data_IF_957951460592
#
_entry.id   IF_957951460592
#
_cell.length_a   1.000
_cell.length_b   1.000
_cell.length_c   1.000
_cell.angle_alpha   90.00
_cell.angle_beta   90.00
_cell.angle_gamma   90.00
#
_symmetry.space_group_name_H-M   'P 1'
#
loop_
_entity.id
_entity.type
_entity.pdbx_description
1 polymer ?
#
# COMPACT_ATOMS: atom_id res chain seq x y z
N UNK A 1 -47.13 -15.59 -35.51
CA UNK A 1 -47.27 -15.93 -34.01
C UNK A 1 -46.16 -16.38 -34.01
N UNK A 2 -44.85 -15.16 -33.90
CA UNK A 2 -43.54 -15.48 -33.17
C UNK A 2 -43.01 -15.08 -31.70
N UNK A 3 -43.40 -15.86 -30.74
CA UNK A 3 -42.89 -15.31 -29.12
C UNK A 3 -41.78 -14.49 -28.82
N UNK A 4 -41.27 -13.78 -28.24
CA UNK A 4 -39.77 -13.48 -28.21
C UNK A 4 -39.41 -14.11 -26.94
N UNK A 5 -37.62 -14.26 -27.48
CA UNK A 5 -36.80 -15.52 -26.68
C UNK A 5 -36.69 -14.38 -25.62
N UNK A 6 -36.65 -14.74 -24.19
CA UNK A 6 -36.08 -14.46 -22.85
C UNK A 6 -34.93 -14.51 -22.68
N UNK A 7 -34.45 -13.66 -22.54
CA UNK A 7 -32.97 -13.53 -22.23
C UNK A 7 -32.59 -14.36 -20.55
N UNK A 8 -32.00 -14.76 -20.72
CA UNK A 8 -31.59 -15.78 -19.50
C UNK A 8 -30.37 -14.80 -18.53
N UNK A 9 -30.76 -14.19 -17.54
CA UNK A 9 -29.75 -14.06 -16.66
C UNK A 9 -29.16 -15.13 -16.06
N UNK A 10 -27.71 -15.18 -16.77
CA UNK A 10 -27.09 -16.39 -16.26
C UNK A 10 -26.42 -15.78 -15.17
N UNK A 11 -26.88 -15.29 -13.92
CA UNK A 11 -26.26 -15.33 -12.40
C UNK A 11 -24.97 -16.64 -12.65
N UNK A 12 -23.74 -16.24 -11.67
CA UNK A 12 -22.71 -17.42 -11.55
C UNK A 12 -22.70 -17.92 -10.10
N UNK A 13 -24.04 -18.73 -10.23
CA UNK A 13 -24.15 -19.79 -8.89
C UNK A 13 -23.78 -21.43 -9.48
N UNK A 14 -22.43 -21.57 -9.87
CA UNK A 14 -21.98 -22.82 -9.06
C UNK A 14 -20.58 -23.50 -9.37
N UNK A 15 -20.01 -22.80 -7.83
CA UNK A 15 -18.63 -23.20 -7.52
C UNK A 15 -18.94 -24.19 -6.34
N UNK A 16 -18.54 -25.28 -5.62
CA UNK A 16 -18.57 -25.64 -4.57
C UNK A 16 -18.61 -24.56 -3.19
N UNK A 17 -19.61 -24.40 -2.67
CA UNK A 17 -19.61 -22.83 -1.71
C UNK A 17 -19.01 -23.37 -0.44
N UNK A 18 -18.71 -24.54 -0.36
CA UNK A 18 -18.04 -24.90 0.86
C UNK A 18 -16.48 -24.90 1.06
N UNK A 19 -15.81 -25.47 -0.24
CA UNK A 19 -14.24 -25.19 -0.19
C UNK A 19 -14.06 -23.74 -0.39
N UNK A 20 -14.59 -22.70 -1.07
CA UNK A 20 -14.48 -21.58 -1.20
C UNK A 20 -14.38 -20.35 -0.21
N UNK A 21 -15.51 -20.76 1.09
CA UNK A 21 -15.63 -20.39 2.27
C UNK A 21 -14.50 -20.42 3.13
N UNK A 22 -13.91 -21.88 3.04
CA UNK A 22 -12.85 -22.18 4.13
C UNK A 22 -11.48 -21.37 3.60
N UNK A 23 -11.15 -21.33 2.60
CA UNK A 23 -10.00 -20.80 1.84
C UNK A 23 -9.72 -19.34 2.15
N UNK A 24 -11.01 -18.80 1.46
CA UNK A 24 -11.19 -17.49 1.64
C UNK A 24 -11.28 -16.59 3.13
N UNK A 25 -11.61 -17.50 4.54
CA UNK A 25 -11.37 -17.26 5.42
C UNK A 25 -9.79 -17.58 5.85
N UNK A 26 -9.10 -18.44 5.75
CA UNK A 26 -7.46 -18.66 5.66
C UNK A 26 -6.49 -17.58 5.54
N UNK A 27 -7.09 -17.14 4.06
CA UNK A 27 -5.97 -15.64 3.25
C UNK A 27 -6.70 -14.52 3.71
N UNK A 28 -7.36 -14.56 4.62
CA UNK A 28 -7.84 -13.29 5.45
C UNK A 28 -8.52 -11.95 4.23
N UNK A 29 -8.86 -12.36 3.29
CA UNK A 29 -9.60 -11.81 2.17
C UNK A 29 -10.80 -11.32 2.43
N UNK A 30 -11.19 -9.50 2.52
CA UNK A 30 -12.26 -9.25 2.60
C UNK A 30 -12.83 -8.49 0.90
N UNK A 31 -13.73 -8.94 0.30
CA UNK A 31 -13.70 -8.77 -0.70
C UNK A 31 -14.53 -7.06 -0.75
N UNK A 32 -14.68 -6.23 -1.86
CA UNK A 32 -15.39 -5.27 -1.77
C UNK A 32 -16.44 -5.54 -2.83
N UNK A 33 -17.75 -5.00 -2.56
CA UNK A 33 -18.76 -5.61 -3.07
C UNK A 33 -19.96 -4.15 -3.02
N UNK A 34 -19.70 -2.76 -2.82
CA UNK A 34 -20.18 -1.77 -3.24
C UNK A 34 -19.50 -0.89 -4.01
N UNK A 35 -20.72 -0.99 -5.24
CA UNK A 35 -19.83 -0.38 -6.56
C UNK A 35 -19.86 0.80 -6.72
N UNK A 36 -20.57 2.28 -5.51
CA UNK A 36 -20.80 3.43 -5.70
C UNK A 36 -19.21 3.83 -5.33
N UNK A 37 -18.86 3.06 -3.99
CA UNK A 37 -17.18 3.08 -3.47
C UNK A 37 -16.41 2.55 -4.65
N UNK A 38 -16.68 1.72 -5.46
CA UNK A 38 -15.58 0.92 -6.29
C UNK A 38 -15.43 2.33 -7.39
N UNK A 39 -16.18 3.20 -7.87
CA UNK A 39 -16.64 4.23 -8.79
C UNK A 39 -15.40 5.33 -8.40
N UNK A 40 -16.19 5.68 -6.70
CA UNK A 40 -15.09 6.67 -6.19
C UNK A 40 -13.88 6.27 -5.84
N UNK A 41 -13.40 5.33 -5.61
CA UNK A 41 -11.92 4.83 -5.63
C UNK A 41 -11.75 5.12 -6.98
N UNK A 42 -11.77 4.80 -8.00
CA UNK A 42 -11.13 4.89 -9.39
C UNK A 42 -11.45 6.09 -10.15
N UNK A 43 -12.92 6.90 -9.32
CA UNK A 43 -12.56 8.40 -10.10
C UNK A 43 -11.61 9.52 -9.33
N UNK A 44 -11.35 8.55 -8.12
CA UNK A 44 -9.73 9.65 -7.15
C UNK A 44 -8.60 9.46 -7.67
N UNK A 45 -8.43 8.11 -8.53
CA UNK A 45 -7.42 8.20 -8.64
C UNK A 45 -7.11 9.05 -10.51
N UNK A 46 -8.21 9.82 -10.63
CA UNK A 46 -7.81 10.80 -12.08
C UNK A 46 -7.12 9.83 -13.33
N UNK A 47 -7.12 8.73 -13.43
CA UNK A 47 -6.68 8.04 -14.68
C UNK A 47 -6.94 9.39 -15.88
N UNK A 48 -5.65 8.84 -16.65
CA UNK A 48 -5.72 9.92 -17.95
C UNK A 48 -5.61 9.02 -19.03
N UNK A 49 -6.13 9.44 -20.41
CA UNK A 49 -6.26 8.61 -21.37
C UNK A 49 -4.56 8.03 -21.18
N UNK A 50 -4.34 6.45 -22.19
CA UNK A 50 -3.02 5.97 -22.36
C UNK A 50 -2.03 5.72 -21.19
N UNK A 51 -2.84 5.92 -20.20
CA UNK A 51 -1.69 5.75 -18.96
C UNK A 51 -2.00 4.22 -18.28
N UNK A 52 -0.73 3.37 -18.26
CA UNK A 52 -0.35 2.46 -17.86
C UNK A 52 -1.01 2.42 -16.13
N UNK A 53 -1.97 1.03 -15.85
CA UNK A 53 -2.66 1.03 -14.66
C UNK A 53 -2.09 -0.34 -13.73
N UNK A 54 -2.17 -0.45 -12.83
CA UNK A 54 -1.82 -1.67 -11.88
C UNK A 54 -2.51 -1.74 -10.37
N UNK A 55 -3.55 -2.70 -11.20
CA UNK A 55 -4.20 -3.38 -9.99
C UNK A 55 -3.49 -4.25 -8.96
N UNK A 56 -3.50 -4.70 -7.93
CA UNK A 56 -2.84 -4.97 -6.91
C UNK A 56 -4.38 -6.00 -6.32
N UNK A 57 -4.48 -7.23 -6.06
CA UNK A 57 -5.43 -7.92 -6.00
C UNK A 57 -6.93 -7.74 -6.17
N UNK A 58 -6.95 -7.96 -7.89
CA UNK A 58 -8.16 -7.62 -8.64
C UNK A 58 -9.67 -8.20 -7.20
N UNK A 59 -9.17 -9.48 -7.35
CA UNK A 59 -10.07 -10.43 -6.35
C UNK A 59 -11.35 -10.82 -6.79
N UNK A 60 -12.52 -10.16 -6.87
CA UNK A 60 -13.35 -10.32 -7.98
C UNK A 60 -13.77 -9.59 -9.20
N UNK A 61 -12.95 -8.86 -9.21
CA UNK A 61 -12.96 -7.74 -10.53
C UNK A 61 -13.58 -6.07 -10.41
N UNK A 62 -14.30 -5.65 -9.26
CA UNK A 62 -15.19 -4.99 -8.98
C UNK A 62 -14.42 -3.62 -9.63
N UNK A 63 -13.08 -3.56 -9.07
CA UNK A 63 -12.11 -2.40 -9.66
C UNK A 63 -11.99 -1.99 -10.80
N UNK A 64 -11.44 -3.86 -11.43
CA UNK A 64 -10.96 -4.35 -12.80
C UNK A 64 -12.49 -4.02 -13.62
N UNK A 65 -13.47 -4.30 -13.56
CA UNK A 65 -14.50 -3.54 -14.38
C UNK A 65 -14.97 -2.45 -14.78
N UNK A 66 -14.39 -1.14 -13.40
CA UNK A 66 -14.46 0.41 -14.34
C UNK A 66 -13.16 0.59 -14.87
N UNK A 67 -11.94 -0.45 -14.19
CA UNK A 67 -10.30 0.25 -14.74
C UNK A 67 -10.36 -0.06 -15.96
N UNK A 68 -10.52 -1.11 -16.55
CA UNK A 68 -10.56 -1.68 -17.66
C UNK A 68 -11.00 -0.34 -18.88
N UNK A 69 -11.65 0.62 -18.30
CA UNK A 69 -12.56 1.23 -19.32
C UNK A 69 -11.64 3.01 -19.27
N UNK A 70 -10.15 3.31 -18.84
CA UNK A 70 -10.17 3.97 -18.12
C UNK A 70 -8.22 4.22 -18.44
N UNK A 71 -7.79 2.92 -19.19
CA UNK A 71 -6.05 3.03 -19.70
C UNK A 71 -5.93 1.71 -19.55
N UNK A 72 -4.51 1.31 -20.06
CA UNK A 72 -4.13 0.18 -20.15
C UNK A 72 -3.64 -0.73 -18.48
N UNK A 73 -5.13 -1.72 -18.69
CA UNK A 73 -4.94 -2.62 -17.41
C UNK A 73 -3.82 -3.66 -16.89
N UNK A 74 -2.45 -3.31 -16.29
CA UNK A 74 -2.17 -4.98 -15.67
C UNK A 74 -2.57 -5.33 -14.43
N UNK A 75 -3.15 -6.34 -14.02
CA UNK A 75 -3.47 -6.60 -12.54
C UNK A 75 -3.00 -8.12 -12.10
N UNK A 76 -2.45 -7.88 -11.23
CA UNK A 76 -1.65 -9.20 -10.24
C UNK A 76 -2.69 -9.35 -9.18
N UNK A 77 -3.21 -11.08 -9.63
CA UNK A 77 -4.16 -11.89 -8.34
C UNK A 77 -2.74 -12.91 -8.11
N UNK A 78 -3.14 -13.19 -6.89
CA UNK A 78 -1.99 -14.68 -6.40
C UNK A 78 -3.04 -15.53 -6.34
N UNK A 79 -4.19 -15.20 -5.85
CA UNK A 79 -5.38 -16.25 -6.28
C UNK A 79 -5.32 -17.43 -7.50
N UNK A 80 -4.77 -18.35 -7.71
CA UNK A 80 -4.65 -19.06 -9.13
C UNK A 80 -6.54 -18.89 -9.62
N UNK A 81 -7.44 -19.30 -8.38
CA UNK A 81 -8.56 -19.60 -9.42
C UNK A 81 -9.28 -18.45 -9.67
N UNK A 82 -8.90 -17.08 -9.02
CA UNK A 82 -9.51 -15.84 -9.07
C UNK A 82 -8.40 -15.40 -10.05
N UNK A 83 -7.28 -15.35 -10.41
CA UNK A 83 -6.97 -15.21 -11.80
C UNK A 83 -7.15 -16.10 -13.12
N UNK A 84 -7.90 -17.26 -13.16
CA UNK A 84 -8.17 -17.55 -14.10
C UNK A 84 -9.80 -16.98 -14.67
N UNK A 85 -10.77 -16.85 -13.32
CA UNK A 85 -11.85 -16.22 -14.01
C UNK A 85 -11.56 -14.64 -14.30
N UNK A 86 -11.17 -14.18 -13.82
CA UNK A 86 -10.21 -12.81 -13.96
C UNK A 86 -9.80 -12.63 -15.87
N UNK A 87 -8.93 -13.70 -15.95
CA UNK A 87 -8.60 -14.02 -17.98
C UNK A 87 -9.42 -14.26 -18.47
N UNK A 88 -10.39 -14.98 -18.06
CA UNK A 88 -11.78 -15.05 -19.28
C UNK A 88 -12.83 -14.06 -19.29
N UNK A 89 -12.54 -12.95 -17.77
CA UNK A 89 -14.10 -12.28 -17.76
C UNK A 89 -13.29 -10.78 -18.77
N UNK A 90 -11.52 -10.61 -19.16
CA UNK A 90 -11.22 -9.40 -18.98
C UNK A 90 -9.89 -10.07 -20.60
N UNK A 91 -10.34 -10.47 -20.96
CA UNK A 91 -9.21 -11.61 -21.51
C UNK A 91 -8.77 -10.62 -23.13
N UNK A 92 -9.34 -9.91 -23.46
CA UNK A 92 -9.14 -8.79 -24.30
C UNK A 92 -8.50 -6.91 -24.33
N UNK A 93 -8.96 -6.64 -22.42
CA UNK A 93 -9.52 -5.32 -22.24
C UNK A 93 -8.22 -4.99 -20.78
N UNK A 94 -7.49 -6.51 -20.09
CA UNK A 94 -6.70 -6.00 -19.03
C UNK A 94 -5.58 -7.52 -19.63
N UNK A 95 -4.17 -7.02 -19.23
CA UNK A 95 -3.31 -8.06 -18.76
C UNK A 95 -3.33 -8.76 -17.12
N UNK A 96 -3.89 -9.69 -17.05
CA UNK A 96 -4.02 -10.54 -15.65
C UNK A 96 -3.28 -11.26 -15.46
N UNK A 97 -2.19 -11.14 -14.41
CA UNK A 97 -1.02 -11.90 -14.22
C UNK A 97 -1.08 -12.51 -12.90
N UNK A 98 -1.06 -14.25 -12.87
CA UNK A 98 -1.24 -14.48 -11.84
C UNK A 98 0.41 -14.99 -10.95
N UNK A 99 0.46 -14.08 -9.86
CA UNK A 99 1.85 -13.32 -9.20
C UNK A 99 1.50 -13.42 -7.80
N UNK A 100 2.50 -13.37 -6.89
CA UNK A 100 2.43 -12.90 -5.76
C UNK A 100 3.02 -11.15 -5.83
N UNK A 101 2.61 -10.03 -5.97
CA UNK A 101 2.80 -8.59 -6.01
C UNK A 101 4.17 -8.30 -4.99
N UNK A 102 4.31 -9.34 -4.45
CA UNK A 102 5.62 -8.71 -3.40
C UNK A 102 7.13 -9.94 -4.08
N UNK A 103 6.46 -10.62 -5.16
CA UNK A 103 7.79 -11.04 -5.93
C UNK A 103 7.94 -10.77 -7.40
N UNK A 104 6.64 -9.86 -8.07
CA UNK A 104 6.58 -10.04 -9.40
C UNK A 104 7.14 -8.45 -9.46
N UNK A 105 7.78 -8.74 -10.20
CA UNK A 105 8.59 -7.36 -10.94
C UNK A 105 7.94 -6.86 -11.51
N UNK A 106 7.74 -5.34 -11.12
CA UNK A 106 6.50 -4.11 -11.52
C UNK A 106 7.39 -3.48 -12.63
N UNK A 107 6.47 -3.63 -14.08
CA UNK A 107 6.77 -2.76 -14.97
C UNK A 107 6.72 -1.08 -14.89
N UNK A 108 7.20 -0.37 -15.67
CA UNK A 108 6.71 1.18 -15.52
C UNK A 108 5.32 1.22 -15.62
N UNK A 109 4.99 1.88 -14.62
CA UNK A 109 3.47 2.34 -13.92
C UNK A 109 3.27 3.61 -13.99
N UNK A 110 1.96 3.93 -14.00
CA UNK A 110 1.95 5.33 -14.03
C UNK A 110 0.65 5.86 -13.10
N UNK A 111 -0.15 4.78 -12.35
CA UNK A 111 -1.12 4.70 -11.60
C UNK A 111 -1.54 3.48 -10.99
N UNK A 112 -1.14 3.71 -9.36
CA UNK A 112 -1.87 2.11 -8.75
C UNK A 112 -3.19 2.62 -7.91
N UNK A 113 -3.89 1.46 -8.42
CA UNK A 113 -5.45 1.14 -7.65
C UNK A 113 -5.53 -0.35 -6.96
N UNK A 114 -5.99 -0.30 -5.99
CA UNK A 114 -5.66 -1.16 -4.88
C UNK A 114 -6.27 -1.38 -3.82
N UNK A 115 -7.23 -2.62 -3.64
CA UNK A 115 -8.08 -2.94 -2.24
C UNK A 115 -7.00 -3.80 -2.00
N UNK A 116 -6.18 -3.59 -0.83
CA UNK A 116 -5.08 -4.55 -0.92
C UNK A 116 -5.56 -4.95 0.47
N UNK A 117 -5.21 -6.36 0.42
CA UNK A 117 -5.22 -6.97 1.78
C UNK A 117 -4.38 -6.47 2.88
N UNK A 118 -5.02 -6.75 4.25
CA UNK A 118 -5.11 -6.00 5.40
C UNK A 118 -3.44 -6.60 5.77
N UNK A 119 -3.32 -7.82 5.69
CA UNK A 119 -1.81 -8.94 6.03
C UNK A 119 -0.56 -8.19 5.81
N UNK A 120 -0.77 -7.83 4.52
CA UNK A 120 0.66 -7.51 3.60
C UNK A 120 0.71 -5.93 3.37
N UNK A 121 -0.18 -4.92 3.94
CA UNK A 121 -0.40 -3.89 3.60
C UNK A 121 1.04 -3.08 3.90
N UNK A 122 2.21 -3.32 4.84
CA UNK A 122 3.56 -2.91 4.82
C UNK A 122 4.58 -3.35 4.25
N UNK A 123 4.43 -4.70 3.59
CA UNK A 123 5.45 -5.29 2.76
C UNK A 123 5.32 -4.94 1.47
N UNK A 124 3.55 -4.77 0.93
CA UNK A 124 3.35 -4.00 -0.59
C UNK A 124 4.04 -2.70 -0.59
N UNK A 125 3.79 -1.66 0.42
CA UNK A 125 3.44 -0.32 0.70
C UNK A 125 5.70 -0.11 0.34
N UNK A 126 6.46 -0.73 0.71
CA UNK A 126 7.64 -0.95 0.98
C UNK A 126 7.72 -1.28 0.01
N UNK A 127 7.53 -2.09 -0.83
CA UNK A 127 8.33 -2.80 -2.19
C UNK A 127 7.14 -1.89 -2.96
N UNK A 128 6.51 -0.92 -3.57
CA UNK A 128 6.23 -0.41 -4.01
C UNK A 128 6.37 1.05 -4.06
N UNK A 129 7.68 1.53 -2.75
CA UNK A 129 8.65 2.36 -3.09
C UNK A 129 9.69 2.48 -3.71
N UNK A 130 9.96 0.67 -3.88
CA UNK A 130 11.14 0.60 -5.29
C UNK A 130 11.24 0.99 -6.21
N UNK A 131 9.90 0.96 -6.72
CA UNK A 131 9.53 1.31 -8.37
C UNK A 131 8.74 3.06 -8.84
N UNK A 132 8.95 2.90 -10.07
CA UNK A 132 8.89 4.60 -10.41
C UNK A 132 7.40 4.16 -10.72
N UNK A 133 6.50 4.82 -10.21
CA UNK A 133 4.82 5.26 -10.35
C UNK A 133 4.86 7.00 -10.26
N UNK A 134 3.55 7.51 -10.40
CA UNK A 134 3.39 8.60 -10.46
C UNK A 134 2.19 8.99 -9.01
N UNK A 135 1.24 8.06 -8.70
CA UNK A 135 0.21 8.12 -8.04
C UNK A 135 -0.34 7.53 -7.70
N UNK A 136 -1.09 6.67 -6.43
CA UNK A 136 -1.39 5.74 -6.27
C UNK A 136 -3.14 6.07 -5.25
N UNK A 137 -4.12 5.46 -5.62
CA UNK A 137 -5.49 5.43 -4.55
C UNK A 137 -4.96 3.87 -4.20
N UNK A 138 -5.21 3.74 -2.59
CA UNK A 138 -4.97 2.29 -2.16
C UNK A 138 -6.10 2.70 -0.51
N UNK A 139 -6.76 1.42 -0.87
CA UNK A 139 -7.42 1.41 0.38
C UNK A 139 -6.42 0.34 1.72
N UNK A 140 -6.29 0.80 2.70
CA UNK A 140 -6.25 0.00 3.81
C UNK A 140 -7.33 -0.21 5.35
N UNK A 141 -6.37 -0.44 6.00
CA UNK A 141 -7.34 -0.44 7.26
C UNK A 141 -7.17 0.79 7.76
N UNK A 142 -7.87 1.43 9.03
CA UNK A 142 -8.03 2.44 9.19
C UNK A 142 -6.79 3.11 9.67
N UNK A 143 -6.29 1.99 11.16
CA UNK A 143 -5.23 2.04 11.86
C UNK A 143 -3.68 2.58 11.33
N UNK A 144 -3.71 1.72 10.01
CA UNK A 144 -2.65 1.90 9.09
C UNK A 144 -2.62 3.04 8.33
N UNK A 145 -3.43 3.30 7.86
CA UNK A 145 -3.93 4.67 6.87
C UNK A 145 -3.51 5.77 7.80
N UNK A 146 -4.16 6.29 9.22
CA UNK A 146 -3.69 6.98 10.57
C UNK A 146 -2.11 7.02 10.68
N UNK A 147 -1.50 6.19 10.56
CA UNK A 147 -0.06 5.66 10.47
C UNK A 147 0.90 6.56 9.60
N UNK A 148 0.37 5.94 8.42
CA UNK A 148 0.91 6.40 7.20
C UNK A 148 0.67 7.93 7.08
N UNK A 149 -0.32 8.94 7.30
CA UNK A 149 -0.70 11.15 7.68
C UNK A 149 0.26 11.08 9.01
N UNK A 150 0.64 10.40 9.82
CA UNK A 150 0.83 10.76 11.60
C UNK A 150 1.82 11.72 11.01
N UNK A 151 1.82 12.43 12.05
CA UNK A 151 3.18 13.56 12.25
C UNK A 151 3.74 13.46 13.42
N UNK A 152 4.91 14.25 13.57
CA UNK A 152 5.86 14.55 14.75
C UNK A 152 4.54 14.44 16.14
N UNK A 153 5.13 13.66 17.59
CA UNK A 153 4.76 13.91 18.67
C UNK A 153 3.48 13.32 18.83
N UNK A 154 2.33 12.72 17.43
CA UNK A 154 1.47 12.26 17.77
C UNK A 154 1.51 10.61 18.10
N UNK A 155 0.69 9.99 18.69
CA UNK A 155 0.85 8.81 18.90
C UNK A 155 0.73 7.55 17.97
N UNK A 156 0.97 7.64 17.01
CA UNK A 156 0.44 6.56 15.65
C UNK A 156 2.00 7.26 14.43
N UNK A 157 2.50 8.27 15.03
CA UNK A 157 4.16 8.72 14.52
C UNK A 157 5.36 7.15 14.71
N UNK A 158 5.82 6.43 13.78
CA UNK A 158 6.62 5.53 13.82
C UNK A 158 7.41 5.20 12.33
N UNK A 159 7.83 4.39 12.42
CA UNK A 159 8.83 3.97 11.06
C UNK A 159 8.55 4.31 9.81
N UNK A 160 6.52 3.84 9.96
CA UNK A 160 6.02 4.16 8.64
C UNK A 160 5.98 5.55 8.21
N UNK A 161 5.46 6.36 9.11
CA UNK A 161 5.40 7.88 8.68
C UNK A 161 6.39 8.39 8.40
N UNK A 162 7.55 8.21 8.57
CA UNK A 162 8.96 8.77 8.49
C UNK A 162 9.54 8.11 6.86
N UNK A 163 9.10 6.96 6.45
CA UNK A 163 9.80 6.45 4.92
C UNK A 163 7.96 6.68 4.28
N UNK A 164 7.14 6.79 4.56
CA UNK A 164 6.15 7.28 3.63
C UNK A 164 6.34 8.70 3.30
N UNK A 165 7.07 9.47 4.36
CA UNK A 165 7.42 10.66 3.74
C UNK A 165 8.23 11.30 3.02
N UNK A 166 9.25 10.33 3.10
CA UNK A 166 10.58 9.92 2.41
C UNK A 166 10.16 10.07 0.69
N UNK A 167 8.88 9.29 0.64
CA UNK A 167 8.68 8.80 -0.95
C UNK A 167 7.81 9.20 -1.54
N UNK A 168 6.94 9.94 -0.72
CA UNK A 168 5.23 9.99 -1.09
C UNK A 168 4.58 11.33 -0.33
N UNK A 169 4.07 12.19 -1.02
CA UNK A 169 2.92 12.77 -0.35
C UNK A 169 1.56 12.22 -0.19
N UNK A 170 0.88 12.21 1.08
CA UNK A 170 -0.04 11.37 1.84
C UNK A 170 -1.26 11.99 2.21
N UNK A 171 -2.66 11.66 1.26
CA UNK A 171 -3.48 12.30 1.48
C UNK A 171 -4.74 11.04 1.72
N UNK A 172 -5.44 10.81 3.02
CA UNK A 172 -6.79 10.61 3.56
C UNK A 172 -7.66 11.00 2.49
N UNK A 173 -8.41 10.10 1.83
CA UNK A 173 -9.31 10.50 1.20
C UNK A 173 -11.15 10.20 1.74
N UNK A 174 -11.11 9.14 2.00
CA UNK A 174 -12.71 8.85 2.42
C UNK A 174 -12.37 7.55 3.51
N UNK A 175 -13.02 7.77 4.57
CA UNK A 175 -13.46 6.27 5.04
C UNK A 175 -14.44 5.51 4.53
N UNK A 176 -14.51 4.07 4.90
CA UNK A 176 -14.99 3.10 3.84
C UNK A 176 -15.87 1.70 5.26
N UNK A 177 -17.23 1.69 5.09
CA UNK A 177 -17.62 0.99 5.98
C UNK A 177 -17.44 -0.73 5.66
N UNK A 178 -17.57 -0.98 6.87
CA UNK A 178 -17.34 -3.10 6.99
C UNK A 178 -18.53 -3.59 6.64
N UNK A 179 -19.45 -2.65 5.99
CA UNK A 179 -20.47 -3.20 5.25
C UNK A 179 -20.65 -3.47 3.77
N UNK A 180 -19.39 -2.48 2.80
CA UNK A 180 -19.09 -2.70 2.14
C UNK A 180 -18.49 -3.85 1.33
N UNK A 181 -18.00 -4.80 2.30
CA UNK A 181 -17.49 -5.80 2.62
C UNK A 181 -18.20 -7.45 2.12
N UNK A 182 -17.36 -8.18 1.43
CA UNK A 182 -18.15 -9.52 2.28
C UNK A 182 -16.68 -10.89 1.62
N UNK A 183 -16.31 -11.49 2.78
CA UNK A 183 -16.74 -11.35 4.52
C UNK A 183 -16.37 -9.67 4.88
N UNK A 184 -17.26 -9.20 5.97
CA UNK A 184 -17.20 -8.32 6.76
C UNK A 184 -15.72 -8.29 7.43
N UNK A 185 -14.99 -7.18 7.26
CA UNK A 185 -13.74 -7.10 8.37
C UNK A 185 -14.02 -6.47 9.87
N UNK A 186 -13.14 -6.68 10.25
CA UNK A 186 -13.38 -6.14 12.00
C UNK A 186 -13.37 -4.97 12.51
N UNK A 187 -12.58 -4.22 11.40
CA UNK A 187 -12.67 -2.47 11.34
C UNK A 187 -13.01 -1.91 10.30
N UNK A 188 -13.00 -1.09 10.24
CA UNK A 188 -13.10 0.30 9.30
C UNK A 188 -11.83 0.53 8.36
N UNK A 189 -12.25 0.79 6.85
CA UNK A 189 -11.02 0.88 5.90
C UNK A 189 -10.81 2.45 5.95
N UNK A 190 -9.86 2.74 5.15
CA UNK A 190 -9.81 4.15 4.76
C UNK A 190 -9.17 4.30 3.29
N UNK A 191 -9.45 4.95 2.47
CA UNK A 191 -9.12 4.58 0.85
C UNK A 191 -8.07 6.22 1.30
N UNK A 192 -6.59 6.11 0.32
CA UNK A 192 -5.41 6.66 0.60
C UNK A 192 -5.35 6.94 -0.55
N UNK A 193 -4.44 8.39 -0.77
CA UNK A 193 -4.20 8.85 -2.41
C UNK A 193 -2.65 8.87 -1.98
N UNK A 194 -2.14 8.75 -2.78
CA UNK A 194 0.03 8.32 -2.57
C UNK A 194 0.16 9.49 -3.74
N UNK A 195 1.01 10.40 -3.72
CA UNK A 195 1.40 10.93 -4.57
C UNK A 195 3.21 11.24 -4.54
N UNK A 196 3.80 10.07 -5.58
CA UNK A 196 4.94 9.94 -5.62
C UNK A 196 6.29 11.14 -5.75
N UNK A 197 6.83 11.69 -4.53
CA UNK A 197 7.73 12.87 -4.61
C UNK A 197 9.09 12.34 -4.56
N UNK A 198 10.04 13.55 -4.66
CA UNK A 198 11.23 13.52 -3.58
C UNK A 198 11.24 14.35 -2.52
N UNK A 199 11.65 13.40 -1.32
CA UNK A 199 12.13 14.49 -0.22
C UNK A 199 12.42 15.83 -0.34
N UNK A 200 12.37 16.74 0.54
CA UNK A 200 12.93 18.19 0.79
C UNK A 200 14.27 17.70 1.14
N UNK A 201 14.98 16.91 1.54
CA UNK A 201 16.14 16.79 2.41
C UNK A 201 16.85 15.55 0.91
N UNK A 202 18.42 15.72 2.01
CA UNK A 202 19.26 14.84 1.09
C UNK A 202 19.49 14.16 1.65
N UNK A 203 20.04 12.75 1.19
CA UNK A 203 20.46 11.99 2.12
C UNK A 203 21.62 11.51 1.37
N UNK A 204 23.05 11.00 2.35
CA UNK A 204 24.33 10.93 1.90
C UNK A 204 24.32 9.35 1.60
N UNK A 205 23.62 8.74 2.66
CA UNK A 205 23.17 7.07 2.03
C UNK A 205 21.93 6.83 3.01
N UNK A 206 21.17 5.94 1.62
CA UNK A 206 19.58 5.44 2.34
C UNK A 206 19.66 4.33 2.98
N UNK A 207 21.19 3.79 2.69
CA UNK A 207 21.11 2.18 3.91
C UNK A 207 20.98 2.57 4.86
N UNK A 208 22.05 3.46 5.53
CA UNK A 208 22.08 4.78 6.52
C UNK A 208 20.90 4.78 7.30
N UNK A 209 20.28 5.67 6.19
CA UNK A 209 18.89 6.77 6.72
C UNK A 209 18.17 5.22 7.02
N UNK A 210 17.42 4.40 6.66
CA UNK A 210 16.90 3.18 7.07
C UNK A 210 17.37 2.77 8.42
N UNK A 211 18.57 2.08 8.36
CA UNK A 211 19.28 1.42 9.63
C UNK A 211 18.53 2.22 10.88
N UNK A 212 19.14 3.59 10.57
CA UNK A 212 18.39 4.73 11.51
C UNK A 212 17.06 4.95 12.11
N UNK A 213 16.52 4.72 11.36
CA UNK A 213 14.88 5.30 11.15
C UNK A 213 14.68 3.39 12.09
N UNK A 214 14.86 2.62 11.43
CA UNK A 214 14.65 1.58 11.96
C UNK A 214 15.26 1.23 13.59
N UNK A 215 16.40 1.97 13.65
CA UNK A 215 16.76 1.69 15.67
C UNK A 215 15.98 2.56 16.17
N UNK A 216 15.58 3.97 15.87
CA UNK A 216 15.58 4.20 16.59
C UNK A 216 13.71 4.16 17.09
N UNK A 217 12.82 3.60 16.12
CA UNK A 217 11.75 3.22 16.35
C UNK A 217 11.35 2.15 17.05
N UNK A 218 12.37 0.76 16.85
CA UNK A 218 12.22 -0.10 17.50
C UNK A 218 11.60 -0.16 19.06
N UNK A 219 12.55 0.61 19.47
CA UNK A 219 12.37 1.16 21.11
C UNK A 219 11.75 2.27 21.50
N UNK A 220 10.82 3.09 20.78
CA UNK A 220 10.22 4.38 20.62
C UNK A 220 10.03 4.88 22.02
N UNK A 221 10.00 4.31 23.12
CA UNK A 221 9.74 4.51 24.45
C UNK A 221 11.08 4.84 25.11
N UNK A 222 12.58 4.68 24.48
CA UNK A 222 14.14 4.91 24.84
C UNK A 222 14.29 6.52 24.31
N UNK A 223 15.14 6.83 24.61
CA UNK A 223 16.08 7.76 24.19
C UNK A 223 16.67 7.29 22.85
N UNK A 224 16.71 8.17 21.60
CA UNK A 224 17.66 8.08 20.26
C UNK A 224 18.79 7.77 20.63
N UNK A 225 19.58 7.92 22.01
CA UNK A 225 21.51 7.41 21.73
C UNK A 225 21.18 5.80 22.53
N UNK A 226 20.61 5.56 23.26
CA UNK A 226 19.81 4.06 23.73
C UNK A 226 19.08 3.30 22.35
N UNK A 227 18.88 3.54 21.45
CA UNK A 227 18.17 2.99 20.48
C UNK A 227 19.68 3.12 19.58
N UNK A 228 20.29 3.64 19.19
CA UNK A 228 21.26 3.93 18.13
C UNK A 228 22.75 3.02 19.10
N UNK A 229 22.86 2.66 20.33
CA UNK A 229 23.73 1.77 20.80
C UNK A 229 23.25 0.66 20.13
N UNK A 230 22.51 -0.04 20.12
CA UNK A 230 21.97 -1.11 20.54
C UNK A 230 22.82 -1.48 18.55
N UNK A 231 22.58 -0.84 17.58
CA UNK A 231 22.92 -1.28 15.98
C UNK A 231 24.53 -0.74 16.02
N UNK A 232 24.87 0.26 16.59
CA UNK A 232 25.92 1.20 15.67
C UNK A 232 26.82 0.92 17.70
N UNK A 233 27.19 0.20 17.46
CA UNK A 233 27.82 -0.25 18.75
C UNK A 233 29.75 0.36 18.64
N UNK A 234 29.97 0.94 17.20
CA UNK A 234 31.58 1.58 17.28
C UNK A 234 31.40 2.91 16.67
N UNK A 235 30.35 3.67 17.66
CA UNK A 235 30.05 4.86 17.05
C UNK A 235 29.29 5.37 18.27
N UNK A 236 30.58 6.71 18.65
CA UNK A 236 30.56 7.77 19.93
C UNK A 236 29.19 9.02 19.07
N UNK A 237 28.22 8.98 19.75
CA UNK A 237 27.10 10.05 19.35
C UNK A 237 27.00 11.27 20.87
N UNK A 238 28.33 11.53 21.66
CA UNK A 238 28.14 12.62 22.30
C UNK A 238 28.25 13.92 21.59
N UNK A 239 28.70 14.26 20.69
CA UNK A 239 28.57 15.65 19.89
C UNK A 239 27.24 15.60 18.89
N UNK A 240 26.24 14.12 18.64
CA UNK A 240 25.77 14.84 18.05
C UNK A 240 23.95 14.90 18.76
N UNK A 241 23.28 15.60 17.75
CA UNK A 241 21.98 16.44 18.25
C UNK A 241 20.81 15.52 18.79
N UNK A 242 19.96 15.73 19.06
CA UNK A 242 18.60 14.90 19.82
C UNK A 242 18.83 13.46 20.05
N UNK A 243 19.94 13.44 20.71
CA UNK A 243 20.33 12.42 21.33
C UNK A 243 19.87 12.04 22.72
N UNK A 244 19.74 13.15 23.74
CA UNK A 244 18.78 12.84 24.67
C UNK A 244 16.94 12.70 24.47
N UNK A 245 16.48 12.84 23.15
CA UNK A 245 15.11 12.93 22.83
C UNK A 245 14.61 11.58 22.34
N UNK A 246 13.21 11.65 22.18
CA UNK A 246 12.83 10.27 21.79
C UNK A 246 12.59 10.70 20.30
N UNK A 247 12.70 9.40 19.73
CA UNK A 247 12.28 9.63 18.16
C UNK A 247 11.14 9.87 17.33
N UNK A 248 9.82 9.94 18.51
CA UNK A 248 8.45 10.36 17.99
C UNK A 248 8.65 11.94 17.98
N UNK A 249 9.70 12.42 18.40
CA UNK A 249 9.61 14.03 18.30
C UNK A 249 9.68 14.53 17.43
N UNK A 250 11.22 13.87 16.32
CA UNK A 250 11.93 14.46 15.00
C UNK A 250 10.85 14.63 13.63
N UNK A 251 11.23 15.31 13.40
CA UNK A 251 10.78 15.71 12.09
C UNK A 251 11.92 14.71 11.07
N UNK A 252 10.76 14.02 10.03
CA UNK A 252 11.63 13.54 8.97
C UNK A 252 13.02 13.88 8.16
N UNK A 253 13.40 15.41 7.98
CA UNK A 253 14.12 15.80 7.70
C UNK A 253 15.39 16.05 8.84
N UNK A 254 15.15 16.02 10.46
CA UNK A 254 16.09 15.81 11.28
C UNK A 254 16.60 14.25 11.74
N UNK A 255 15.62 13.46 11.40
CA UNK A 255 16.34 12.13 11.05
C UNK A 255 16.84 12.02 9.99
N UNK A 256 16.93 12.53 8.81
CA UNK A 256 18.07 12.47 7.89
C UNK A 256 19.31 13.28 8.21
N UNK A 257 19.10 14.22 8.49
CA UNK A 257 20.45 15.10 8.93
C UNK A 257 21.27 14.27 10.01
N UNK A 258 20.42 12.91 10.71
CA UNK A 258 21.18 12.23 11.83
C UNK A 258 21.56 11.63 11.41
N UNK A 259 20.85 10.69 10.64
CA UNK A 259 21.85 9.82 9.37
C UNK A 259 22.98 10.36 8.74
N UNK A 260 22.93 11.39 8.19
CA UNK A 260 24.19 11.54 7.34
C UNK A 260 25.03 11.85 8.14
N UNK A 261 25.02 12.78 9.49
CA UNK A 261 26.02 12.73 10.37
C UNK A 261 26.83 11.13 11.07
N UNK A 262 26.00 10.07 10.97
CA UNK A 262 26.22 8.45 11.08
C UNK A 262 27.21 8.14 10.01
N UNK A 263 26.41 8.18 9.17
CA UNK A 263 27.35 8.17 7.84
C UNK A 263 28.88 8.60 7.86
N UNK A 264 28.84 9.85 7.97
CA UNK A 264 30.00 10.38 7.49
C UNK A 264 31.09 9.69 8.86
N UNK A 265 30.59 9.68 9.82
CA UNK A 265 31.09 8.68 10.77
C UNK A 265 31.79 7.25 10.44
N UNK A 266 30.92 6.32 10.30
CA UNK A 266 30.69 5.30 9.80
C UNK A 266 32.05 4.61 8.58
N UNK A 267 32.19 5.97 7.55
CA UNK A 267 32.76 6.54 6.74
C UNK A 267 34.62 6.68 6.72
N UNK A 268 34.95 6.99 7.90
CA UNK A 268 36.32 7.39 8.58
C UNK A 268 37.00 5.89 8.84
#
# INVERSE_FOLDING_TARGET
MTSPLQGEDRRFDSAPAHHSRRKQKMLGQNFLIDDNIANKIVNLASIKDDEKILEIGPGRGILTDILVKKGKLLAVEKDKWLAVVLKQKFSEEAEIIEADILDFEIPDIDVIVANLPYSISSPILFRLFKYKWERAVLMFQEEFANRLVAKPGSKTYGRLSVMANHYVETKKLFKVSKTAFQPQPKIHSQVVQLISRKPDYVLDDFTTFEEVVRSIFTHRRKKIRNCLKLNFKDIEFDDLEHMDERAEVLEPREIAELSNKIFAIKSK
#
